data_IF_801151600111
#
_entry.id   IF_801151600111
#
_cell.length_a   1.000
_cell.length_b   1.000
_cell.length_c   1.000
_cell.angle_alpha   90.00
_cell.angle_beta   90.00
_cell.angle_gamma   90.00
#
_symmetry.space_group_name_H-M   'P 1'
#
loop_
_entity.id
_entity.type
_entity.pdbx_description
1 polymer ?
#
# COMPACT_ATOMS: atom_id res chain seq x y z
N UNK A 1 34.29 -8.62 14.04
CA UNK A 1 32.86 -8.54 13.87
C UNK A 1 32.22 -9.64 14.43
N UNK A 2 31.21 -9.03 15.51
CA UNK A 2 30.22 -10.18 16.28
C UNK A 2 29.20 -10.40 15.40
N UNK A 3 28.92 -11.97 15.09
CA UNK A 3 27.58 -12.30 14.65
C UNK A 3 26.50 -11.71 15.88
N UNK A 4 25.66 -11.01 15.62
CA UNK A 4 24.27 -11.15 16.39
C UNK A 4 23.59 -12.55 16.19
N UNK A 5 23.62 -12.88 17.00
CA UNK A 5 23.18 -14.55 17.37
C UNK A 5 21.50 -13.67 17.83
N UNK A 6 21.36 -13.36 17.44
CA UNK A 6 19.50 -12.74 17.60
C UNK A 6 18.23 -13.70 17.45
N UNK A 7 18.76 -14.90 16.73
CA UNK A 7 17.97 -15.90 16.95
C UNK A 7 17.77 -17.10 17.53
N UNK A 8 18.50 -16.66 18.60
CA UNK A 8 19.20 -18.12 19.59
C UNK A 8 17.98 -18.35 20.83
N UNK A 9 16.93 -17.57 21.11
CA UNK A 9 16.09 -17.63 22.30
C UNK A 9 14.66 -17.02 21.81
N UNK A 10 13.93 -18.34 21.06
CA UNK A 10 12.32 -18.34 21.18
C UNK A 10 12.06 -20.04 21.64
N UNK A 11 11.53 -20.07 22.62
CA UNK A 11 11.16 -21.57 22.57
C UNK A 11 9.99 -21.44 20.83
N UNK A 12 10.37 -22.89 20.23
CA UNK A 12 9.35 -22.94 19.12
C UNK A 12 7.61 -23.18 19.20
N UNK A 13 7.32 -23.05 20.78
CA UNK A 13 6.29 -23.50 20.69
C UNK A 13 5.24 -22.36 21.56
N UNK A 14 5.98 -21.35 22.15
CA UNK A 14 4.94 -19.82 22.26
C UNK A 14 4.84 -19.38 20.89
N UNK A 15 3.12 -19.77 20.66
CA UNK A 15 2.67 -18.75 19.35
C UNK A 15 2.77 -17.25 19.59
N UNK A 16 4.11 -16.51 18.91
CA UNK A 16 4.50 -15.16 19.35
C UNK A 16 2.98 -14.30 19.54
N UNK A 17 2.59 -14.00 20.57
CA UNK A 17 1.46 -13.04 20.78
C UNK A 17 2.08 -11.37 20.06
N UNK A 18 2.27 -11.74 18.99
CA UNK A 18 1.99 -10.91 18.18
C UNK A 18 1.17 -9.41 18.45
N UNK A 19 -0.08 -9.67 19.43
CA UNK A 19 -0.62 -9.06 19.71
C UNK A 19 -0.60 -8.46 20.74
N UNK A 20 0.64 -7.63 20.83
CA UNK A 20 0.65 -6.40 21.97
C UNK A 20 0.45 -4.92 21.11
N UNK A 21 -1.08 -5.14 20.54
CA UNK A 21 -1.58 -3.74 19.96
C UNK A 21 -0.28 -2.84 20.56
N UNK A 22 -0.33 -1.49 19.81
CA UNK A 22 0.66 -0.60 19.69
C UNK A 22 -0.03 0.38 21.26
N UNK A 23 0.71 0.72 21.80
CA UNK A 23 0.06 0.20 23.07
C UNK A 23 -0.35 1.78 23.73
N UNK A 24 -1.33 2.46 22.27
CA UNK A 24 -1.74 4.01 21.70
C UNK A 24 -3.02 3.37 21.38
N UNK A 25 -3.67 2.47 21.46
CA UNK A 25 -4.83 2.38 20.72
C UNK A 25 -5.88 1.80 20.98
N UNK A 26 -7.40 1.66 21.31
CA UNK A 26 -8.46 1.82 22.14
C UNK A 26 -9.15 0.40 20.68
N UNK A 27 -9.49 -1.08 21.29
CA UNK A 27 -9.67 -1.70 20.38
C UNK A 27 -11.32 -1.28 20.23
N UNK A 28 -12.27 -1.53 19.18
CA UNK A 28 -13.58 -0.82 18.67
C UNK A 28 -14.30 -2.71 18.43
N UNK A 29 -13.80 -4.10 18.15
CA UNK A 29 -14.29 -5.09 18.04
C UNK A 29 -13.36 -5.78 17.06
N UNK A 30 -14.06 -7.06 16.60
CA UNK A 30 -13.48 -7.91 14.96
C UNK A 30 -14.82 -8.60 14.09
N UNK A 31 -14.43 -7.76 12.94
CA UNK A 31 -15.15 -7.86 11.91
C UNK A 31 -14.61 -8.70 10.81
N UNK A 32 -14.63 -9.97 10.37
CA UNK A 32 -14.45 -10.55 9.19
C UNK A 32 -12.57 -11.23 9.36
N UNK A 33 -12.65 -11.67 10.79
CA UNK A 33 -10.99 -12.05 11.55
C UNK A 33 -10.55 -10.52 11.40
N UNK A 34 -10.88 -9.50 10.64
CA UNK A 34 -9.96 -7.89 11.32
C UNK A 34 -10.44 -7.17 12.75
N UNK A 35 -9.34 -6.98 13.31
CA UNK A 35 -9.52 -6.89 14.82
C UNK A 35 -9.34 -5.03 14.34
N UNK A 36 -10.04 -3.89 14.89
CA UNK A 36 -10.36 -2.57 14.43
C UNK A 36 -10.25 -2.15 15.27
N UNK A 37 -8.81 -1.09 15.49
CA UNK A 37 -8.29 0.11 16.02
C UNK A 37 -8.79 1.17 16.14
N UNK A 38 -8.84 1.75 17.25
CA UNK A 38 -8.64 3.48 17.21
C UNK A 38 -7.78 4.06 18.05
N UNK A 39 -6.55 5.14 17.53
CA UNK A 39 -5.42 5.33 18.45
C UNK A 39 -6.29 6.84 19.32
N UNK A 40 -5.55 6.11 20.50
CA UNK A 40 -6.55 7.49 21.17
C UNK A 40 -5.71 8.79 21.35
N UNK A 41 -5.36 8.60 20.22
CA UNK A 41 -4.53 10.62 19.70
C UNK A 41 -5.87 11.38 19.11
N UNK A 42 -6.58 10.07 18.61
CA UNK A 42 -7.98 10.69 18.03
C UNK A 42 -9.42 11.23 19.23
N UNK A 43 -9.05 10.59 20.73
CA UNK A 43 -9.80 10.94 21.75
C UNK A 43 -8.70 12.52 22.55
N UNK A 44 -8.05 12.29 22.44
CA UNK A 44 -6.95 13.43 22.29
C UNK A 44 -7.55 14.58 21.42
N UNK A 45 -7.63 14.96 20.26
CA UNK A 45 -7.57 15.49 19.50
C UNK A 45 -9.47 16.37 19.79
N UNK A 46 -10.47 15.10 20.16
CA UNK A 46 -11.19 15.35 19.60
C UNK A 46 -11.72 16.26 21.19
N UNK A 47 -11.22 15.87 22.40
CA UNK A 47 -11.42 16.76 23.79
C UNK A 47 -10.60 18.11 23.44
N UNK A 48 -9.45 18.40 22.61
CA UNK A 48 -8.70 19.67 22.12
C UNK A 48 -10.03 20.07 21.71
N UNK A 49 -10.48 19.72 20.54
CA UNK A 49 -10.98 20.43 19.82
C UNK A 49 -12.54 21.09 20.46
N UNK A 50 -13.28 19.89 21.20
CA UNK A 50 -14.31 20.06 21.91
C UNK A 50 -13.91 21.10 22.97
N UNK A 51 -12.93 21.51 24.05
CA UNK A 51 -12.58 22.25 24.88
C UNK A 51 -12.32 23.57 24.40
N UNK A 52 -11.25 24.09 23.14
CA UNK A 52 -11.90 24.94 22.39
C UNK A 52 -12.85 25.65 21.58
N UNK A 53 -13.91 24.76 21.17
CA UNK A 53 -15.20 25.39 20.81
C UNK A 53 -16.13 25.50 21.72
N UNK A 54 -15.66 24.99 23.60
CA UNK A 54 -16.74 25.60 24.50
C UNK A 54 -15.83 26.73 25.01
N UNK A 55 -14.62 26.55 25.12
CA UNK A 55 -14.18 28.21 25.40
C UNK A 55 -14.46 29.76 24.25
N UNK A 56 -14.66 29.10 22.95
CA UNK A 56 -15.31 30.00 21.91
C UNK A 56 -16.72 30.48 21.56
N UNK A 57 -17.11 29.52 21.67
CA UNK A 57 -18.84 30.03 21.33
C UNK A 57 -19.30 31.00 22.18
N UNK A 58 -18.95 31.33 23.19
CA UNK A 58 -19.81 32.40 23.98
C UNK A 58 -18.53 33.93 23.44
N UNK A 59 -18.57 33.56 22.62
CA UNK A 59 -17.91 35.56 21.65
C UNK A 59 -18.82 35.36 20.59
N UNK A 60 -19.03 36.42 20.27
CA UNK A 60 -19.97 37.32 19.60
C UNK A 60 -19.79 37.08 17.96
N UNK A 61 -20.57 35.96 17.44
CA UNK A 61 -20.37 35.72 16.27
C UNK A 61 -20.37 34.26 16.20
N UNK A 62 -19.50 33.64 17.19
CA UNK A 62 -19.43 32.24 17.44
C UNK A 62 -20.57 31.56 17.98
N UNK A 63 -22.08 31.67 18.25
CA UNK A 63 -22.85 30.46 18.47
C UNK A 63 -23.19 29.59 17.74
N UNK A 64 -22.48 29.57 16.47
CA UNK A 64 -22.89 28.20 15.47
C UNK A 64 -21.60 27.73 15.74
N UNK A 65 -20.55 28.03 16.09
CA UNK A 65 -19.36 27.30 16.37
C UNK A 65 -19.28 25.49 16.42
N UNK A 66 -19.88 25.21 17.72
CA UNK A 66 -20.28 24.07 18.23
C UNK A 66 -20.89 23.11 16.87
N UNK A 67 -21.88 23.69 16.36
CA UNK A 67 -22.58 22.91 15.33
C UNK A 67 -21.88 22.94 13.80
N UNK A 68 -21.14 23.75 13.26
CA UNK A 68 -19.96 24.05 12.47
C UNK A 68 -18.93 22.84 12.88
N UNK A 69 -18.37 22.58 14.33
CA UNK A 69 -17.60 21.68 14.28
C UNK A 69 -18.15 19.91 14.18
N UNK A 70 -19.07 19.96 14.90
CA UNK A 70 -20.06 18.91 14.91
C UNK A 70 -19.97 18.36 13.33
N UNK A 71 -20.42 18.72 12.34
CA UNK A 71 -20.48 18.59 10.89
C UNK A 71 -18.82 18.42 10.22
N UNK A 72 -17.98 19.72 10.75
CA UNK A 72 -16.94 19.48 10.40
C UNK A 72 -16.04 17.53 10.69
N UNK A 73 -16.31 17.36 12.15
CA UNK A 73 -15.92 16.10 12.50
C UNK A 73 -16.88 14.89 11.46
N UNK A 74 -17.82 15.14 11.37
CA UNK A 74 -18.81 14.28 10.76
C UNK A 74 -17.94 14.22 8.78
N UNK A 75 -18.02 15.25 8.73
CA UNK A 75 -17.00 15.65 6.63
C UNK A 75 -15.97 14.43 7.32
N UNK A 76 -15.04 14.64 8.30
CA UNK A 76 -13.60 13.88 8.43
C UNK A 76 -13.75 12.32 8.66
N UNK A 77 -15.17 12.32 9.32
CA UNK A 77 -15.23 10.92 9.86
C UNK A 77 -15.45 9.75 8.28
N UNK A 78 -16.30 10.83 7.35
CA UNK A 78 -16.46 10.27 6.09
C UNK A 78 -15.37 9.82 5.61
N UNK A 79 -14.35 10.63 5.76
CA UNK A 79 -13.12 10.51 4.80
C UNK A 79 -12.48 9.47 5.82
N UNK A 80 -12.83 8.54 6.48
CA UNK A 80 -12.11 7.53 7.85
C UNK A 80 -12.52 6.42 7.33
N UNK A 81 -13.90 6.46 6.84
CA UNK A 81 -14.85 5.59 5.98
C UNK A 81 -14.53 5.10 4.58
N UNK A 82 -14.40 6.21 3.71
CA UNK A 82 -13.97 5.26 2.53
C UNK A 82 -12.48 5.27 2.40
N UNK A 83 -11.58 5.07 3.34
CA UNK A 83 -10.11 4.64 3.78
C UNK A 83 -10.57 3.36 4.44
N UNK A 84 -11.09 3.03 5.32
CA UNK A 84 -10.97 1.97 5.82
C UNK A 84 -11.89 1.11 4.24
N UNK A 85 -12.74 1.79 3.80
CA UNK A 85 -13.92 1.07 3.09
C UNK A 85 -12.68 -0.18 1.53
N UNK A 86 -11.92 1.18 1.44
CA UNK A 86 -10.42 1.16 0.65
C UNK A 86 -10.38 -0.27 1.10
N UNK A 87 -9.39 -0.60 2.17
CA UNK A 87 -8.84 -1.76 2.81
C UNK A 87 -9.30 -2.78 2.82
N UNK A 88 -10.80 -2.62 3.34
CA UNK A 88 -11.68 -4.07 3.51
C UNK A 88 -11.89 -4.67 2.20
N UNK A 89 -12.04 -3.33 0.89
CA UNK A 89 -12.00 -4.30 -0.58
C UNK A 89 -10.77 -4.87 -0.81
N UNK A 90 -9.73 -4.51 -0.59
CA UNK A 90 -8.60 -4.88 -0.75
C UNK A 90 -8.12 -6.74 0.00
N UNK A 91 -8.54 -6.22 1.31
CA UNK A 91 -9.15 -7.28 2.12
C UNK A 91 -9.52 -8.37 1.41
N UNK A 92 -10.63 -8.23 1.58
CA UNK A 92 -11.83 -9.28 1.21
C UNK A 92 -12.03 -9.79 -0.26
N UNK A 93 -11.85 -8.65 -1.22
CA UNK A 93 -11.56 -8.76 -2.68
C UNK A 93 -10.40 -9.53 -3.65
N UNK A 94 -8.89 -9.25 -2.70
CA UNK A 94 -8.29 -9.68 -2.93
C UNK A 94 -7.39 -10.72 -1.89
N UNK A 95 -7.54 -11.46 -0.89
CA UNK A 95 -7.46 -12.25 -0.22
C UNK A 95 -5.99 -11.85 0.29
N UNK A 96 -6.06 -10.25 0.53
CA UNK A 96 -5.19 -9.65 1.13
C UNK A 96 -5.62 -9.72 2.73
N UNK A 97 -4.94 -10.65 3.30
CA UNK A 97 -5.35 -10.86 5.11
C UNK A 97 -4.95 -9.85 5.85
N UNK A 98 -5.19 -8.82 6.67
CA UNK A 98 -4.88 -8.00 7.46
C UNK A 98 -5.63 -8.22 8.65
N UNK A 99 -4.75 -8.47 9.59
CA UNK A 99 -5.08 -8.71 11.32
C UNK A 99 -5.61 -7.57 11.64
N UNK A 100 -4.86 -6.48 11.88
CA UNK A 100 -5.59 -4.94 11.95
C UNK A 100 -5.60 -3.91 11.56
N UNK A 101 -6.40 -3.17 11.96
CA UNK A 101 -6.81 -2.26 11.04
C UNK A 101 -7.03 -0.48 12.34
N UNK A 102 -5.82 -0.05 12.00
CA UNK A 102 -5.79 1.20 13.27
C UNK A 102 -6.29 2.43 12.46
N UNK A 103 -7.44 3.08 12.89
CA UNK A 103 -8.01 4.44 12.86
C UNK A 103 -6.99 5.41 13.87
N UNK A 104 -6.47 6.91 12.73
CA UNK A 104 -5.67 7.98 13.44
C UNK A 104 -6.39 9.28 13.16
N UNK A 105 -5.74 10.28 13.73
CA UNK A 105 -6.05 11.22 13.81
C UNK A 105 -6.58 11.52 11.90
N UNK A 106 -5.62 11.49 11.56
CA UNK A 106 -5.24 11.50 9.55
C UNK A 106 -6.15 10.26 8.78
N UNK A 107 -6.31 9.76 9.60
CA UNK A 107 -6.80 8.62 8.87
C UNK A 107 -6.48 6.89 8.88
N UNK A 108 -6.63 6.27 7.83
CA UNK A 108 -5.85 4.57 8.27
C UNK A 108 -4.25 4.63 8.62
N UNK A 109 -4.05 4.51 9.76
CA UNK A 109 -2.58 3.97 9.97
C UNK A 109 -2.10 2.47 9.12
N UNK A 110 -1.33 2.39 8.85
CA UNK A 110 -0.62 0.83 8.72
C UNK A 110 0.55 0.77 9.54
N UNK A 111 -0.04 -0.36 10.12
CA UNK A 111 0.55 -0.86 11.23
C UNK A 111 1.84 -1.46 10.71
N UNK A 112 3.03 -1.75 11.71
CA UNK A 112 4.58 -2.09 10.87
C UNK A 112 3.89 -3.62 10.89
N UNK A 113 4.59 -4.14 9.93
CA UNK A 113 4.27 -5.17 9.15
C UNK A 113 4.85 -6.66 9.52
N UNK A 114 6.36 -6.35 10.27
CA UNK A 114 6.85 -7.70 10.33
C UNK A 114 6.09 -8.61 11.00
N UNK A 115 5.43 -8.61 11.56
CA UNK A 115 5.14 -9.60 12.39
C UNK A 115 3.87 -10.39 12.00
N UNK A 116 3.09 -9.58 10.90
CA UNK A 116 1.66 -10.43 10.30
C UNK A 116 2.25 -11.95 9.76
N UNK A 117 1.85 -13.09 9.76
CA UNK A 117 1.80 -13.82 8.62
C UNK A 117 1.45 -13.85 7.20
N UNK A 118 0.86 -13.00 6.83
CA UNK A 118 0.61 -12.86 5.61
C UNK A 118 1.28 -11.33 5.18
N UNK A 119 2.85 -11.12 5.29
CA UNK A 119 3.07 -9.87 4.44
C UNK A 119 2.24 -9.52 3.06
N UNK A 120 2.43 -8.13 2.94
CA UNK A 120 1.91 -7.17 2.18
C UNK A 120 2.86 -7.30 0.90
N UNK A 121 2.95 -7.08 -0.16
CA UNK A 121 4.36 -6.88 -1.38
C UNK A 121 4.32 -5.81 -1.32
N UNK A 122 5.38 -5.03 -1.70
CA UNK A 122 5.08 -3.47 -1.77
C UNK A 122 4.45 -3.19 -3.00
N UNK A 123 3.99 -4.13 -4.41
CA UNK A 123 3.15 -3.09 -5.53
C UNK A 123 1.80 -3.08 -4.35
N UNK A 124 0.79 -4.35 -3.74
CA UNK A 124 0.09 -3.78 -3.20
C UNK A 124 -0.23 -2.75 -2.13
N UNK A 125 0.90 -2.96 -1.27
CA UNK A 125 1.30 -1.21 -0.45
C UNK A 125 1.09 0.28 -1.66
N UNK A 126 1.80 -0.25 -2.47
CA UNK A 126 1.49 1.08 -3.48
C UNK A 126 -0.19 1.37 -4.07
N UNK A 127 -0.78 0.16 -3.90
CA UNK A 127 -1.81 -0.31 -4.77
C UNK A 127 -3.15 0.49 -4.17
N UNK A 128 -2.79 -0.05 -2.12
CA UNK A 128 -3.41 0.32 -1.69
C UNK A 128 -3.84 1.88 -1.33
N UNK A 129 -2.54 2.36 -1.05
CA UNK A 129 -2.34 3.99 -0.21
C UNK A 129 -2.81 4.82 -1.61
N UNK A 130 -2.54 4.44 -2.43
CA UNK A 130 -2.67 5.18 -4.29
C UNK A 130 -4.52 4.97 -4.31
N UNK A 131 -4.44 3.93 -3.93
CA UNK A 131 -6.23 3.77 -4.37
C UNK A 131 -6.77 4.46 -2.78
N UNK A 132 -6.54 4.68 -2.10
CA UNK A 132 -7.02 5.40 -1.08
C UNK A 132 -7.06 6.98 -0.82
N UNK A 133 -5.73 7.39 -1.26
CA UNK A 133 -5.86 8.61 -1.41
C UNK A 133 -6.66 9.05 -2.57
N UNK A 134 -6.68 8.33 -3.78
CA UNK A 134 -7.72 8.44 -4.80
C UNK A 134 -8.86 8.64 -4.33
N UNK A 135 -9.63 7.74 -3.59
CA UNK A 135 -10.72 7.53 -3.24
C UNK A 135 -11.26 8.51 -2.34
N UNK A 136 -10.47 9.41 -1.65
CA UNK A 136 -10.80 9.99 -0.41
C UNK A 136 -10.55 11.63 -1.40
N UNK A 137 -9.77 11.74 -2.30
CA UNK A 137 -10.04 12.85 -3.37
C UNK A 137 -11.01 12.75 -4.27
N UNK A 138 -11.27 11.98 -4.64
CA UNK A 138 -12.86 11.62 -5.28
C UNK A 138 -13.43 11.86 -4.45
N UNK A 139 -13.76 11.86 -3.52
CA UNK A 139 -14.91 12.36 -2.25
C UNK A 139 -14.97 13.90 -2.08
N UNK A 140 -13.71 14.17 -1.94
CA UNK A 140 -13.49 16.20 -2.43
C UNK A 140 -14.15 16.06 -3.38
N UNK A 141 -14.17 15.72 -4.58
CA UNK A 141 -14.68 16.01 -6.24
C UNK A 141 -16.14 16.13 -6.02
N UNK A 142 -16.54 15.20 -5.49
CA UNK A 142 -18.31 14.89 -5.63
C UNK A 142 -19.06 15.96 -4.52
N UNK A 143 -18.40 16.35 -3.43
CA UNK A 143 -18.64 17.57 -2.73
C UNK A 143 -18.56 19.05 -3.51
N UNK A 144 -17.79 18.97 -4.03
CA UNK A 144 -17.08 19.92 -5.31
C UNK A 144 -18.18 20.59 -5.90
N UNK A 145 -18.23 19.09 -6.65
CA UNK A 145 -19.39 19.43 -8.23
C UNK A 145 -21.30 19.91 -7.32
N UNK A 146 -21.14 18.75 -5.93
CA UNK A 146 -22.59 19.54 -5.54
C UNK A 146 -22.57 20.94 -4.75
N UNK A 147 -21.03 21.24 -4.71
CA UNK A 147 -21.44 22.70 -4.34
C UNK A 147 -21.60 23.62 -5.64
N UNK A 148 -20.98 23.24 -6.97
CA UNK A 148 -21.25 23.81 -7.76
C UNK A 148 -22.42 23.92 -8.50
N UNK A 149 -23.04 22.73 -8.87
CA UNK A 149 -24.39 22.37 -8.99
C UNK A 149 -25.32 23.60 -8.08
N UNK A 150 -25.26 23.67 -7.04
CA UNK A 150 -26.17 24.03 -6.05
C UNK A 150 -26.15 25.64 -6.14
N UNK A 151 -25.08 26.05 -6.67
CA UNK A 151 -25.03 27.62 -6.72
C UNK A 151 -24.88 27.89 -8.20
N UNK A 152 -26.38 28.26 -8.90
CA UNK A 152 -26.22 28.42 -10.13
C UNK A 152 -25.48 29.41 -11.27
N UNK A 153 -24.54 30.27 -10.30
CA UNK A 153 -24.11 31.17 -11.39
C UNK A 153 -22.75 31.12 -10.81
N UNK A 154 -21.53 30.46 -11.03
CA UNK A 154 -20.62 30.77 -11.63
C UNK A 154 -19.68 31.19 -12.52
N UNK A 155 -19.16 32.49 -12.10
CA UNK A 155 -18.46 33.38 -13.49
C UNK A 155 -16.84 32.42 -13.00
N UNK A 156 -16.30 32.33 -14.26
CA UNK A 156 -15.22 31.70 -14.43
C UNK A 156 -13.81 32.20 -13.18
N UNK A 157 -14.12 33.60 -12.87
CA UNK A 157 -13.24 34.05 -12.07
C UNK A 157 -13.69 33.98 -10.31
N UNK A 158 -15.06 33.98 -10.30
CA UNK A 158 -14.99 32.72 -9.09
C UNK A 158 -14.54 31.59 -8.54
N UNK A 159 -14.63 30.76 -9.17
CA UNK A 159 -13.59 29.33 -9.46
C UNK A 159 -12.45 29.75 -8.80
N UNK A 160 -11.74 30.60 -9.52
CA UNK A 160 -10.37 30.62 -9.54
C UNK A 160 -9.97 31.08 -7.90
N UNK A 161 -10.94 32.25 -7.51
CA UNK A 161 -10.65 32.74 -6.18
C UNK A 161 -11.33 31.66 -5.17
N UNK A 162 -12.10 31.03 -5.40
CA UNK A 162 -11.91 29.52 -4.26
C UNK A 162 -11.23 28.63 -4.21
N UNK A 163 -10.47 28.56 -5.11
CA UNK A 163 -9.31 27.83 -5.40
C UNK A 163 -8.21 28.37 -4.44
N UNK A 164 -7.97 29.73 -4.64
CA UNK A 164 -6.90 30.70 -3.95
C UNK A 164 -6.99 30.87 -2.34
N UNK A 165 -8.23 30.76 -2.18
CA UNK A 165 -9.06 31.36 -0.91
C UNK A 165 -9.06 29.94 -0.45
N UNK A 166 -8.57 28.92 0.31
CA UNK A 166 -9.11 27.38 1.14
C UNK A 166 -9.61 28.56 2.47
N UNK A 167 -10.93 28.76 2.55
CA UNK A 167 -11.74 29.11 3.70
C UNK A 167 -12.66 27.92 4.04
N UNK A 168 -13.43 27.11 4.99
CA UNK A 168 -13.64 26.64 5.52
C UNK A 168 -15.32 26.38 4.89
N UNK A 169 -15.28 28.16 4.81
CA UNK A 169 -17.16 28.42 4.46
C UNK A 169 -18.06 28.03 5.86
N UNK A 170 -17.38 28.16 6.86
CA UNK A 170 -18.33 27.88 7.75
C UNK A 170 -19.29 28.92 8.28
N UNK A 171 -19.51 29.89 7.16
CA UNK A 171 -20.24 31.14 7.84
C UNK A 171 -21.55 31.20 7.44
N UNK A 172 -21.54 30.35 6.27
CA UNK A 172 -22.74 29.83 5.43
C UNK A 172 -23.27 28.72 5.69
N UNK A 173 -24.49 27.94 5.85
CA UNK A 173 -25.00 26.79 5.31
C UNK A 173 -24.40 26.15 4.09
N UNK A 174 -24.90 27.28 3.03
CA UNK A 174 -24.31 26.97 1.66
C UNK A 174 -23.01 26.10 1.24
N UNK A 175 -21.73 26.78 2.19
CA UNK A 175 -20.59 26.31 1.70
C UNK A 175 -20.61 25.93 2.88
N UNK A 176 -21.17 24.16 3.37
CA UNK A 176 -20.98 23.23 3.68
C UNK A 176 -19.76 22.34 2.80
N UNK A 177 -20.55 21.85 1.66
CA UNK A 177 -19.86 21.34 0.72
C UNK A 177 -18.67 21.68 0.48
N UNK A 178 -18.16 22.71 -0.10
CA UNK A 178 -17.13 23.42 -0.44
C UNK A 178 -16.42 23.05 1.51
N UNK A 179 -16.71 23.51 2.38
CA UNK A 179 -16.04 23.07 3.48
C UNK A 179 -15.25 21.94 3.46
N UNK A 180 -16.62 20.15 2.91
CA UNK A 180 -16.24 19.27 2.63
C UNK A 180 -15.40 18.88 1.87
N UNK A 181 -15.24 19.31 0.58
CA UNK A 181 -14.01 19.40 -0.55
C UNK A 181 -12.76 19.34 0.52
N UNK A 182 -12.18 20.77 0.98
CA UNK A 182 -11.06 20.85 1.25
C UNK A 182 -10.98 20.29 2.63
N UNK A 183 -11.80 19.67 3.68
CA UNK A 183 -11.23 18.84 4.23
C UNK A 183 -10.83 17.56 3.82
N UNK A 184 -11.54 17.02 3.03
CA UNK A 184 -10.84 15.88 2.17
C UNK A 184 -9.44 15.88 1.63
N UNK A 185 -9.82 16.97 0.86
CA UNK A 185 -7.98 17.54 -0.03
C UNK A 185 -6.80 17.53 1.55
N UNK A 186 -7.11 17.89 2.59
CA UNK A 186 -6.63 18.25 3.44
C UNK A 186 -5.97 16.74 4.16
N UNK A 187 -6.87 15.90 4.18
CA UNK A 187 -6.93 15.16 4.72
C UNK A 187 -6.27 14.04 4.01
N UNK A 188 -6.21 14.16 2.62
CA UNK A 188 -5.06 13.22 1.93
C UNK A 188 -3.95 13.74 1.77
N UNK A 189 -3.84 15.27 1.60
CA UNK A 189 -2.19 15.78 1.68
C UNK A 189 -1.74 15.50 3.11
N UNK A 190 -2.49 15.54 4.77
CA UNK A 190 -1.83 15.07 5.38
C UNK A 190 -1.62 13.07 5.76
N UNK A 191 -2.34 12.56 4.83
CA UNK A 191 -2.03 10.92 4.28
C UNK A 191 -1.20 11.03 3.68
N UNK A 192 -0.68 11.88 2.50
CA UNK A 192 0.57 11.65 1.71
C UNK A 192 1.47 12.10 2.35
N UNK A 193 1.54 13.10 3.37
CA UNK A 193 2.75 13.54 3.89
C UNK A 193 3.55 11.88 5.06
N UNK A 194 4.63 11.80 4.71
CA UNK A 194 5.43 10.49 5.26
C UNK A 194 5.86 10.85 6.71
N UNK A 195 4.82 11.10 7.61
CA UNK A 195 4.59 10.80 8.91
C UNK A 195 4.63 9.65 9.18
N UNK A 196 5.00 8.93 10.64
CA UNK A 196 5.03 7.72 11.30
C UNK A 196 3.83 7.15 10.96
N UNK A 197 3.58 5.97 10.79
CA UNK A 197 2.05 5.34 10.79
C UNK A 197 1.38 5.81 9.56
N UNK A 198 1.73 6.76 8.69
CA UNK A 198 0.61 7.36 7.63
C UNK A 198 1.47 6.42 6.33
N UNK A 199 -0.13 6.73 5.59
CA UNK A 199 -0.02 6.12 4.42
C UNK A 199 1.13 6.70 3.10
N UNK A 200 1.38 7.84 2.79
CA UNK A 200 2.57 8.23 2.57
C UNK A 200 3.80 8.23 2.77
N UNK A 201 4.22 7.48 4.06
CA UNK A 201 5.46 6.68 4.29
C UNK A 201 5.47 5.37 4.10
N UNK A 202 4.45 4.72 3.97
CA UNK A 202 4.05 3.14 3.76
C UNK A 202 4.14 3.19 1.86
N UNK A 203 3.81 4.26 1.23
CA UNK A 203 3.93 4.30 -0.13
C UNK A 203 5.11 5.02 -0.35
N UNK A 204 5.93 5.83 0.09
CA UNK A 204 7.13 6.23 -0.04
C UNK A 204 8.50 4.59 0.05
N UNK A 205 8.12 3.95 1.59
CA UNK A 205 9.33 2.91 1.31
C UNK A 205 8.89 1.60 0.03
N UNK A 206 7.68 1.60 0.27
CA UNK A 206 7.37 0.05 -0.97
C UNK A 206 7.81 1.08 -2.16
N UNK A 207 7.86 2.76 -2.88
CA UNK A 207 8.34 2.78 -3.96
C UNK A 207 9.98 2.41 -3.95
N UNK A 208 10.01 3.34 -2.70
CA UNK A 208 11.96 3.01 -2.59
C UNK A 208 12.53 1.66 -2.86
N UNK A 209 11.61 0.59 -1.72
CA UNK A 209 11.83 -0.86 -2.48
C UNK A 209 11.82 -1.36 -3.80
N UNK A 210 10.42 -1.32 -4.38
CA UNK A 210 10.66 -1.44 -6.00
C UNK A 210 11.16 -1.01 -6.87
N UNK A 211 12.13 0.42 -6.73
CA UNK A 211 12.87 1.33 -7.42
C UNK A 211 14.26 0.60 -7.69
N UNK A 212 14.49 -0.20 -6.44
CA UNK A 212 15.69 -0.43 -6.09
C UNK A 212 15.73 -2.26 -5.54
N UNK A 213 14.74 -2.64 -6.80
CA UNK A 213 14.49 -3.98 -6.06
C UNK A 213 16.14 -5.17 -6.30
N UNK A 214 16.83 -5.40 -7.33
CA UNK A 214 18.10 -5.69 -6.89
C UNK A 214 19.28 -5.40 -6.12
N UNK A 215 18.86 -4.48 -5.68
CA UNK A 215 20.08 -3.52 -4.39
C UNK A 215 19.86 -3.95 -3.14
N UNK A 216 20.98 -4.36 -2.11
CA UNK A 216 20.74 -4.62 -0.65
C UNK A 216 20.14 -3.51 -0.06
N UNK A 217 19.87 -4.36 1.19
CA UNK A 217 18.86 -3.83 2.28
C UNK A 217 19.18 -3.10 2.47
N UNK A 218 20.35 -2.83 2.85
CA UNK A 218 21.16 -1.27 3.46
C UNK A 218 21.31 -0.12 2.28
N UNK A 219 21.20 -0.36 1.05
CA UNK A 219 20.72 0.58 0.13
C UNK A 219 19.74 1.17 0.10
N UNK A 220 18.50 0.18 0.29
CA UNK A 220 17.54 0.33 0.00
C UNK A 220 17.03 1.26 1.80
N UNK A 221 17.66 0.85 2.46
CA UNK A 221 16.97 1.64 3.76
C UNK A 221 17.58 3.10 3.47
N UNK A 222 19.27 3.51 3.19
CA UNK A 222 19.78 4.64 3.12
C UNK A 222 18.73 5.01 2.01
N UNK A 223 18.36 4.93 0.16
CA UNK A 223 17.53 5.55 0.15
C UNK A 223 16.23 6.08 0.68
N UNK A 224 15.57 4.93 0.95
CA UNK A 224 14.22 5.98 1.80
C UNK A 224 14.79 7.11 3.20
N UNK A 225 15.72 6.76 3.59
CA UNK A 225 16.13 7.60 4.63
C UNK A 225 16.09 8.95 4.20
N UNK A 226 17.13 9.14 2.40
CA UNK A 226 17.60 10.76 1.87
C UNK A 226 16.40 10.69 1.02
N UNK A 227 15.11 10.14 0.56
CA UNK A 227 14.18 10.25 0.21
C UNK A 227 13.43 11.52 1.57
N UNK A 228 13.07 11.13 2.54
CA UNK A 228 12.32 11.34 3.80
C UNK A 228 13.09 13.10 3.87
N UNK A 229 14.64 12.87 3.99
CA UNK A 229 15.44 14.23 4.60
C UNK A 229 14.89 15.21 3.59
N UNK A 230 15.06 14.89 2.04
CA UNK A 230 14.67 15.76 1.34
C UNK A 230 13.69 16.34 1.12
N UNK A 231 12.42 15.51 1.35
CA UNK A 231 11.45 15.69 1.75
C UNK A 231 11.33 16.88 2.85
N UNK A 232 11.54 16.34 4.10
CA UNK A 232 11.70 17.58 5.23
C UNK A 232 12.45 19.11 5.26
N UNK A 233 13.91 18.65 4.31
CA UNK A 233 14.65 19.80 3.54
C UNK A 233 13.20 20.81 2.47
N UNK A 234 12.76 20.45 1.52
CA UNK A 234 12.01 20.77 0.73
C UNK A 234 10.74 21.59 2.12
N UNK A 235 10.36 20.86 2.88
CA UNK A 235 9.29 21.42 3.59
C UNK A 235 9.51 22.86 4.77
N UNK A 236 11.21 22.86 5.10
CA UNK A 236 11.71 23.55 5.63
C UNK A 236 12.21 25.04 4.55
N UNK A 237 12.48 24.39 3.52
CA UNK A 237 12.32 25.72 2.18
C UNK A 237 11.13 26.27 2.22
N UNK A 238 9.86 25.70 2.22
CA UNK A 238 8.69 26.04 1.54
C UNK A 238 8.41 26.88 3.33
N UNK A 239 8.68 26.54 4.55
CA UNK A 239 8.41 27.43 5.43
C UNK A 239 9.46 29.03 5.68
N UNK A 240 10.45 28.75 5.09
CA UNK A 240 11.41 30.12 4.25
C UNK A 240 10.58 31.17 4.02
N UNK A 241 10.05 30.10 2.61
CA UNK A 241 9.50 30.87 1.59
C UNK A 241 8.35 31.95 2.18
N UNK A 242 6.81 30.63 2.45
CA UNK A 242 5.88 31.47 3.34
C UNK A 242 6.37 32.62 4.37
N UNK A 243 7.50 32.25 5.53
CA UNK A 243 7.84 33.15 5.88
C UNK A 243 8.19 34.69 5.17
N UNK A 244 8.70 34.73 4.45
CA UNK A 244 9.08 35.88 3.30
C UNK A 244 7.71 36.40 2.77
N UNK A 245 6.62 35.86 2.72
CA UNK A 245 5.79 36.09 1.92
C UNK A 245 4.51 36.86 2.40
N UNK A 246 4.18 36.26 3.86
CA UNK A 246 3.03 36.24 5.13
C UNK A 246 3.53 37.59 6.01
N UNK A 247 4.36 38.92 5.11
CA UNK A 247 4.14 39.86 5.98
C UNK A 247 3.57 40.78 7.06
N UNK A 248 2.01 40.45 6.24
CA UNK A 248 0.78 40.87 7.02
C UNK A 248 -0.15 39.95 6.90
N UNK A 249 0.21 38.79 7.82
CA UNK A 249 -0.89 38.10 8.09
C UNK A 249 -1.04 37.86 9.46
N UNK A 250 -2.17 37.93 9.99
CA UNK A 250 -2.79 38.00 11.59
C UNK A 250 -2.01 36.37 12.29
N UNK A 251 -2.22 35.49 11.46
CA UNK A 251 -1.47 34.15 12.49
C UNK A 251 -0.61 33.68 10.86
N UNK A 252 0.96 33.66 11.33
CA UNK A 252 1.84 33.26 10.83
C UNK A 252 1.74 31.79 10.42
N UNK A 253 1.84 31.19 8.95
CA UNK A 253 1.55 29.73 8.74
C UNK A 253 2.71 29.21 8.74
N UNK A 254 4.08 29.57 8.43
CA UNK A 254 5.52 29.17 8.72
C UNK A 254 5.56 28.87 10.08
N UNK A 255 5.32 28.69 11.34
CA UNK A 255 5.66 27.64 12.74
C UNK A 255 5.17 26.27 12.18
N UNK A 256 3.96 26.55 12.09
CA UNK A 256 3.28 25.14 11.62
C UNK A 256 4.26 24.11 10.65
N UNK A 257 4.94 24.71 9.63
CA UNK A 257 5.66 24.10 8.44
C UNK A 257 7.34 23.71 9.24
N UNK A 258 7.60 24.53 9.95
CA UNK A 258 8.94 24.34 10.69
C UNK A 258 8.29 23.24 11.19
N UNK A 259 7.88 23.32 12.49
CA UNK A 259 7.47 21.73 12.84
C UNK A 259 6.90 20.85 12.76
N UNK A 260 6.44 20.88 11.33
CA UNK A 260 6.02 19.50 10.35
C UNK A 260 7.71 19.18 9.97
N UNK A 261 8.12 19.87 9.34
CA UNK A 261 9.44 20.02 9.12
C UNK A 261 10.23 19.05 10.00
N UNK A 262 10.25 19.67 11.01
CA UNK A 262 11.00 18.83 12.35
C UNK A 262 10.85 17.98 12.69
N UNK A 263 9.38 17.17 12.67
CA UNK A 263 8.70 15.72 13.08
C UNK A 263 9.17 15.05 11.98
N UNK A 264 9.22 15.39 10.09
CA UNK A 264 9.54 14.82 9.72
C UNK A 264 11.58 14.24 9.46
N UNK A 265 12.08 15.32 9.50
CA UNK A 265 13.58 15.34 10.52
C UNK A 265 13.84 13.86 11.52
N UNK A 266 12.82 14.27 12.38
CA UNK A 266 12.98 12.90 13.35
C UNK A 266 12.38 11.99 13.25
N UNK A 267 11.31 11.75 12.01
CA UNK A 267 10.65 10.42 11.51
C UNK A 267 11.67 9.83 10.55
N UNK A 268 13.02 10.41 10.15
CA UNK A 268 13.71 10.05 9.04
C UNK A 268 14.56 8.96 10.29
N UNK A 269 14.82 9.17 11.46
CA UNK A 269 15.81 8.39 12.14
C UNK A 269 15.14 7.11 13.23
N UNK A 270 13.75 6.95 13.04
CA UNK A 270 12.90 5.71 13.20
C UNK A 270 13.71 4.43 12.74
N UNK A 271 13.74 3.19 13.48
CA UNK A 271 14.00 2.28 13.14
C UNK A 271 12.84 1.37 12.66
N UNK A 272 11.45 1.70 11.92
CA UNK A 272 10.41 1.10 11.53
C UNK A 272 10.83 1.34 10.05
N UNK A 273 11.80 2.49 9.31
CA UNK A 273 12.64 2.10 7.93
C UNK A 273 12.59 1.06 7.48
N UNK A 274 13.87 0.39 8.12
CA UNK A 274 14.08 -0.64 8.23
C UNK A 274 13.56 -1.57 8.33
N UNK A 275 12.50 -1.78 9.01
CA UNK A 275 11.81 -3.09 9.86
C UNK A 275 10.67 -2.76 8.59
N UNK A 276 9.64 -2.33 7.75
CA UNK A 276 8.86 -1.99 7.07
C UNK A 276 9.61 -2.51 5.46
N UNK A 277 10.71 -2.18 5.24
CA UNK A 277 11.90 -3.23 3.77
C UNK A 277 11.84 -4.64 3.90
N UNK A 278 12.50 -4.94 5.54
CA UNK A 278 12.64 -5.98 5.92
C UNK A 278 11.56 -7.10 5.65
N UNK A 279 10.10 -6.52 5.96
CA UNK A 279 8.73 -7.05 5.92
C UNK A 279 8.55 -7.01 4.25
N UNK A 280 8.92 -6.19 2.99
CA UNK A 280 8.97 -6.68 2.07
C UNK A 280 10.31 -7.75 1.09
N UNK A 281 11.14 -7.81 1.40
CA UNK A 281 12.23 -8.88 1.36
C UNK A 281 11.62 -10.08 2.08
N UNK A 282 11.03 -9.99 3.50
CA UNK A 282 10.58 -11.70 3.79
C UNK A 282 8.58 -11.77 2.70
N UNK A 283 7.67 -10.60 2.68
CA UNK A 283 6.87 -10.87 1.54
C UNK A 283 7.39 -11.24 -0.42
N UNK A 284 8.37 -10.91 -0.09
CA UNK A 284 9.04 -11.58 -1.73
C UNK A 284 9.30 -12.66 -1.64
N UNK A 285 10.30 -13.06 -0.73
CA UNK A 285 11.25 -14.22 -0.40
C UNK A 285 10.10 -15.24 -0.46
N UNK A 286 9.36 -16.23 -1.32
CA UNK A 286 8.74 -17.39 -1.10
C UNK A 286 9.54 -18.26 -0.12
N UNK A 287 10.10 -17.45 0.72
CA UNK A 287 11.13 -18.52 1.88
C UNK A 287 10.05 -18.82 2.72
N UNK A 288 8.94 -18.60 3.21
CA UNK A 288 8.26 -19.21 4.43
C UNK A 288 8.27 -20.16 3.79
N UNK A 289 8.67 -21.54 4.15
CA UNK A 289 8.45 -22.76 3.35
C UNK A 289 6.79 -23.23 3.87
N UNK A 290 6.21 -23.82 2.96
CA UNK A 290 4.86 -24.28 3.54
C UNK A 290 4.67 -25.11 4.37
N UNK A 291 4.66 -24.41 5.82
CA UNK A 291 4.24 -25.46 6.98
C UNK A 291 3.26 -25.65 6.84
N UNK A 292 2.21 -25.52 5.91
CA UNK A 292 0.99 -26.53 5.50
C UNK A 292 1.20 -27.21 4.85
N UNK A 293 2.38 -28.01 5.35
CA UNK A 293 2.14 -29.31 6.09
C UNK A 293 1.62 -30.29 7.41
N UNK A 294 0.78 -29.46 7.63
CA UNK A 294 -0.22 -29.71 8.82
C UNK A 294 -1.45 -29.87 8.34
N UNK A 295 -2.20 -30.99 8.28
CA UNK A 295 -3.41 -31.26 7.99
C UNK A 295 -4.38 -29.92 9.00
N UNK A 296 -4.54 -28.98 9.22
CA UNK A 296 -5.40 -27.94 9.74
C UNK A 296 -6.58 -27.90 9.18
N UNK A 297 -7.88 -28.61 9.93
CA UNK A 297 -8.95 -28.69 9.13
C UNK A 297 -9.35 -27.31 9.97
N UNK A 298 -9.45 -26.33 9.47
CA UNK A 298 -9.57 -24.90 9.79
C UNK A 298 -10.73 -24.61 9.13
N UNK A 299 -11.77 -24.92 9.94
CA UNK A 299 -13.81 -25.19 9.59
C UNK A 299 -13.46 -23.68 8.56
N UNK A 300 -13.26 -23.94 7.10
CA UNK A 300 -13.79 -23.39 5.81
C UNK A 300 -15.35 -23.12 5.84
N UNK A 301 -15.63 -21.91 6.31
CA UNK A 301 -16.67 -21.68 5.65
C UNK A 301 -16.84 -21.03 4.19
N UNK A 302 -17.80 -21.32 3.56
CA UNK A 302 -17.27 -21.22 1.41
C UNK A 302 -17.02 -19.86 1.27
N UNK A 303 -16.17 -19.39 1.47
CA UNK A 303 -15.49 -18.01 0.95
C UNK A 303 -15.77 -18.29 -0.62
N UNK A 304 -17.03 -17.75 -1.30
CA UNK A 304 -16.92 -18.19 -3.21
C UNK A 304 -15.54 -17.44 -3.82
N UNK A 305 -15.01 -16.65 -2.89
CA UNK A 305 -13.46 -15.81 -2.87
C UNK A 305 -12.64 -17.07 -3.33
N UNK A 306 -12.26 -17.69 -2.12
CA UNK A 306 -11.61 -19.00 -1.97
C UNK A 306 -11.93 -19.81 -3.75
N UNK A 307 -12.92 -20.24 -3.75
CA UNK A 307 -13.59 -21.15 -5.28
C UNK A 307 -13.05 -20.21 -6.37
N UNK A 308 -13.00 -19.37 -6.26
CA UNK A 308 -12.73 -18.08 -7.81
C UNK A 308 -11.15 -18.25 -7.75
N UNK A 309 -10.35 -17.92 -6.49
CA UNK A 309 -8.91 -17.69 -6.61
C UNK A 309 -8.12 -19.32 -6.96
N UNK A 310 -8.56 -20.21 -6.42
CA UNK A 310 -8.74 -21.73 -6.93
C UNK A 310 -8.88 -21.62 -8.09
N UNK A 311 -9.64 -21.96 -9.22
CA UNK A 311 -10.50 -21.27 -10.35
C UNK A 311 -9.34 -21.42 -11.11
N UNK A 312 -8.78 -19.67 -10.58
CA UNK A 312 -7.90 -18.99 -11.78
C UNK A 312 -6.48 -19.71 -11.34
N UNK A 313 -5.86 -20.52 -9.97
CA UNK A 313 -4.82 -20.94 -10.21
C UNK A 313 -4.95 -22.43 -10.96
N UNK A 314 -6.05 -23.18 -10.58
CA UNK A 314 -6.43 -24.49 -11.52
C UNK A 314 -6.08 -24.58 -12.89
N UNK A 315 -6.46 -22.79 -13.79
CA UNK A 315 -6.67 -22.47 -15.05
C UNK A 315 -5.08 -22.33 -15.23
N UNK A 316 -4.23 -21.48 -14.22
CA UNK A 316 -2.58 -21.62 -14.79
C UNK A 316 -2.24 -23.12 -14.34
N UNK A 317 -2.54 -23.57 -13.97
CA UNK A 317 -1.56 -24.80 -13.58
C UNK A 317 -2.11 -26.11 -14.59
N UNK A 318 -2.97 -25.60 -15.20
CA UNK A 318 -3.48 -26.62 -16.52
C UNK A 318 -3.25 -26.31 -17.76
N UNK A 319 -2.84 -24.82 -17.94
CA UNK A 319 -1.91 -24.18 -18.65
C UNK A 319 -0.47 -24.79 -18.66
N UNK A 320 0.20 -24.90 -17.78
CA UNK A 320 1.17 -25.49 -17.66
C UNK A 320 1.34 -26.71 -18.02
N UNK A 321 0.44 -27.59 -16.98
CA UNK A 321 0.61 -29.07 -17.72
C UNK A 321 0.12 -29.33 -18.60
N UNK A 322 -0.56 -28.39 -19.36
CA UNK A 322 -0.84 -28.71 -20.51
C UNK A 322 0.64 -28.34 -21.91
N UNK A 323 1.18 -27.53 -21.61
CA UNK A 323 2.19 -26.97 -22.28
C UNK A 323 3.23 -28.20 -22.09
N UNK A 324 3.57 -28.57 -20.63
CA UNK A 324 4.18 -29.96 -20.98
C UNK A 324 4.35 -31.15 -21.21
N UNK A 325 2.69 -31.43 -21.14
CA UNK A 325 2.66 -32.79 -21.97
C UNK A 325 2.39 -32.23 -23.65
N UNK A 326 2.78 -31.16 -24.04
CA UNK A 326 2.09 -31.24 -25.50
C UNK A 326 4.04 -31.18 -26.13
N UNK A 327 4.94 -30.12 -25.11
CA UNK A 327 6.63 -30.73 -25.07
C UNK A 327 6.81 -32.37 -25.20
N UNK A 328 6.52 -32.92 -23.96
CA UNK A 328 6.43 -34.66 -24.18
C UNK A 328 5.91 -35.55 -25.10
N UNK A 329 4.90 -34.62 -25.93
CA UNK A 329 4.23 -35.50 -27.04
C UNK A 329 5.15 -35.75 -28.17
N UNK A 330 5.63 -33.74 -28.55
CA UNK A 330 6.46 -33.95 -29.30
C UNK A 330 7.60 -34.48 -29.38
N UNK A 331 8.62 -34.31 -27.92
CA UNK A 331 9.40 -35.24 -28.06
C UNK A 331 9.40 -37.07 -28.48
N UNK A 332 8.17 -37.08 -27.92
CA UNK A 332 8.22 -38.48 -28.39
C UNK A 332 7.76 -39.05 -29.68
N UNK A 333 7.42 -38.10 -30.44
CA UNK A 333 7.09 -38.09 -31.61
C UNK A 333 8.52 -37.91 -32.55
N UNK A 334 9.26 -37.19 -32.09
CA UNK A 334 10.84 -36.60 -32.75
C UNK A 334 11.50 -37.97 -31.99
N UNK A 335 11.31 -38.74 -31.37
CA UNK A 335 12.12 -39.92 -30.76
C UNK A 335 11.67 -41.12 -31.95
N UNK A 336 10.46 -41.24 -32.03
CA UNK A 336 9.49 -42.07 -33.37
C UNK A 336 10.57 -42.11 -34.56
N UNK A 337 10.75 -40.84 -34.55
CA UNK A 337 11.12 -40.75 -36.20
C UNK A 337 12.55 -40.99 -36.18
N UNK A 338 13.20 -40.19 -35.20
CA UNK A 338 14.62 -40.32 -35.41
C UNK A 338 15.29 -41.87 -35.43
N UNK A 339 14.47 -42.99 -34.80
CA UNK A 339 14.84 -44.46 -35.21
C UNK A 339 14.47 -45.08 -36.86
N UNK A 340 13.26 -44.25 -37.14
CA UNK A 340 13.17 -44.40 -38.50
C UNK A 340 14.20 -43.98 -39.69
N UNK A 341 14.68 -42.66 -39.28
CA UNK A 341 15.41 -41.69 -39.83
C UNK A 341 16.85 -42.47 -39.75
N UNK A 342 17.59 -42.94 -38.54
CA UNK A 342 18.53 -43.81 -38.46
C UNK A 342 18.73 -44.70 -39.01
N UNK A 343 17.42 -45.64 -38.79
CA UNK A 343 17.28 -47.01 -39.63
C UNK A 343 17.47 -46.84 -41.46
N UNK A 344 16.63 -45.62 -41.84
CA UNK A 344 17.34 -45.48 -43.38
C UNK A 344 18.92 -44.86 -43.76
N UNK A 345 19.60 -43.87 -42.63
CA UNK A 345 20.76 -44.02 -42.46
C UNK A 345 21.38 -44.74 -42.52
N UNK A 346 21.54 -45.69 -42.11
CA UNK A 346 22.32 -47.34 -42.08
C UNK A 346 22.05 -47.94 -43.40
N UNK A 347 20.77 -48.01 -43.69
CA UNK A 347 20.32 -48.83 -45.20
C UNK A 347 21.22 -48.55 -46.29
N UNK A 348 20.85 -46.77 -46.63
CA UNK A 348 21.02 -46.28 -47.96
C UNK A 348 21.82 -45.11 -47.33
N UNK A 349 22.60 -44.79 -46.75
CA UNK A 349 23.52 -43.74 -46.56
C UNK A 349 22.96 -42.36 -46.12
N UNK A 350 23.87 -41.14 -46.52
CA UNK A 350 23.49 -39.99 -45.65
C UNK A 350 22.60 -39.27 -47.40
N UNK A 351 23.04 -39.77 -48.64
CA UNK A 351 21.99 -39.11 -49.66
C UNK A 351 20.72 -39.19 -49.63
N UNK A 352 20.03 -40.48 -48.77
CA UNK A 352 18.90 -41.08 -48.73
C UNK A 352 18.17 -40.47 -47.99
N UNK A 353 18.37 -39.16 -46.98
CA UNK A 353 17.94 -38.72 -46.02
C UNK A 353 16.82 -36.77 -46.72
N UNK A 354 15.72 -36.61 -46.45
CA UNK A 354 15.00 -35.67 -47.01
C UNK A 354 15.72 -34.51 -46.50
N UNK A 355 15.51 -33.29 -47.05
CA UNK A 355 15.64 -32.47 -46.33
C UNK A 355 15.33 -31.94 -44.89
N UNK A 356 13.70 -32.09 -44.52
CA UNK A 356 13.46 -32.32 -43.54
C UNK A 356 13.99 -33.13 -42.45
N UNK A 357 14.58 -34.13 -42.33
CA UNK A 357 15.06 -35.76 -41.76
C UNK A 357 16.63 -34.67 -41.35
N UNK A 358 17.04 -34.03 -42.30
CA UNK A 358 18.36 -33.23 -42.16
C UNK A 358 18.20 -32.42 -41.11
N UNK A 359 17.01 -31.48 -41.14
CA UNK A 359 16.76 -30.48 -40.41
C UNK A 359 16.52 -30.77 -38.99
N UNK A 360 15.72 -32.24 -38.78
CA UNK A 360 15.41 -32.98 -37.54
C UNK A 360 17.19 -33.31 -36.89
N UNK A 361 17.40 -33.73 -37.66
CA UNK A 361 19.06 -34.29 -36.88
C UNK A 361 19.83 -33.31 -36.45
N UNK A 362 19.66 -31.91 -37.34
CA UNK A 362 20.67 -30.83 -36.41
C UNK A 362 20.14 -30.03 -35.01
N UNK A 363 18.61 -30.33 -35.55
CA UNK A 363 17.92 -29.86 -34.18
C UNK A 363 18.19 -30.89 -32.89
N UNK A 364 18.06 -32.02 -33.30
CA UNK A 364 18.72 -33.24 -31.91
C UNK A 364 20.01 -32.75 -31.66
N UNK A 365 20.98 -32.92 -32.48
CA UNK A 365 22.58 -32.81 -32.30
C UNK A 365 22.73 -31.50 -31.30
N UNK A 366 21.75 -30.61 -32.08
CA UNK A 366 21.92 -28.86 -30.91
C UNK A 366 21.37 -29.17 -29.51
N UNK A 367 20.58 -29.83 -29.37
CA UNK A 367 19.60 -30.04 -28.05
C UNK A 367 20.75 -30.86 -27.59
N UNK A 368 21.64 -31.95 -28.11
CA UNK A 368 22.24 -32.75 -26.97
C UNK A 368 23.61 -32.23 -26.82
N UNK A 369 24.20 -31.10 -27.74
CA UNK A 369 25.16 -30.11 -27.61
C UNK A 369 24.68 -29.77 -25.86
N UNK A 370 23.86 -29.23 -26.41
CA UNK A 370 23.14 -27.50 -24.99
C UNK A 370 22.95 -28.33 -23.72
N UNK A 371 22.43 -29.35 -24.12
CA UNK A 371 22.64 -30.78 -22.43
C UNK A 371 23.20 -31.03 -21.92
N UNK A 372 24.48 -31.34 -22.76
CA UNK A 372 26.04 -31.71 -22.47
C UNK A 372 26.79 -30.46 -22.07
N UNK A 373 26.53 -29.53 -22.41
CA UNK A 373 27.04 -27.79 -21.71
C UNK A 373 26.36 -27.29 -20.12
N UNK A 374 25.08 -27.69 -20.13
CA UNK A 374 24.19 -27.56 -19.11
C UNK A 374 24.63 -28.52 -18.12
N UNK A 375 25.14 -29.94 -18.09
CA UNK A 375 25.49 -31.02 -17.28
C UNK A 375 26.53 -30.89 -16.60
N UNK A 376 27.47 -29.66 -17.21
CA UNK A 376 29.08 -29.72 -16.61
C UNK A 376 28.71 -28.24 -15.50
#
# INVERSE_FOLDING_TARGET
MPRLNVFSRQQPDEPFDSDVPSSWSLPLGEYGGIHFYVSYAVFVAAAVLTGLVVMIQNRPGNADLPLTALIAVGIWTIGWIVQVGVHLVFHFGLGIHSRNITVGILGVESPNRIWDATQWKASTTVAVASTTLAAVFGCGLIFFAIHAITHSAWTSGQLMQLLRSPGFGLGASESLWLAGTWLCWVQVLCQLFPLSRNQGRALLMSVSYLAARETDEVFQTKLARRLLQLVAISTLLLAMATMAADQNVAVPRWPLLVFLSVLLWVSCRSSDLRDSIVSFHMADSDYLPKLTGGDEEATDGPSWVSQLSESIRMRKKRRLAREALRREREEADDESRLDEVLQRLGEKGRDSLSDSDRALLKRVSENLRRQKESGN
#
